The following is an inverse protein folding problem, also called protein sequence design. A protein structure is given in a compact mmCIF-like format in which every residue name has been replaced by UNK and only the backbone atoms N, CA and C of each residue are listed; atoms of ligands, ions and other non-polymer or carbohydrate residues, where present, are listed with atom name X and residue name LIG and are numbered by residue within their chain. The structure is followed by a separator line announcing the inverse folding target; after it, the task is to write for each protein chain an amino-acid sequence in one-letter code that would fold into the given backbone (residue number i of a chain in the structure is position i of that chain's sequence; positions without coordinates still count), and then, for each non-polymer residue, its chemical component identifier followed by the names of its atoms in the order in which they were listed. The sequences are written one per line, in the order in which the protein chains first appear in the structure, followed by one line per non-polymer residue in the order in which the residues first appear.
data_IF_612345280925
#
_entry.id   IF_612345280925
#
_cell.length_a   1.000
_cell.length_b   1.000
_cell.length_c   1.000
_cell.angle_alpha   90.00
_cell.angle_beta   90.00
_cell.angle_gamma   90.00
#
_symmetry.space_group_name_H-M   'P 1'
#
loop_
_entity.id
_entity.type
_entity.pdbx_description
1 polymer ?
#
# COMPACT_ATOMS: atom_id res chain seq x y z
N UNK A 1 -47.60 46.63 31.67
CA UNK A 1 -48.93 45.91 32.52
C UNK A 1 -49.66 46.38 30.82
N UNK A 2 -50.52 45.50 30.39
CA UNK A 2 -51.02 44.72 28.62
C UNK A 2 -50.37 43.91 28.13
N UNK A 3 -50.39 42.75 28.39
CA UNK A 3 -50.32 41.67 27.62
C UNK A 3 -51.53 41.32 26.46
N UNK A 4 -51.05 41.41 25.18
CA UNK A 4 -52.14 40.73 23.82
C UNK A 4 -51.76 39.25 23.57
N UNK A 5 -52.65 38.44 23.46
CA UNK A 5 -52.31 37.50 23.01
C UNK A 5 -52.22 37.41 21.17
N UNK A 6 -51.34 36.22 20.62
CA UNK A 6 -51.60 36.13 19.32
C UNK A 6 -51.34 35.16 19.10
N UNK A 7 -52.57 34.92 18.21
CA UNK A 7 -52.75 33.49 17.32
C UNK A 7 -51.99 32.72 17.44
N UNK A 8 -52.82 30.76 17.73
CA UNK A 8 -51.90 29.50 17.05
C UNK A 8 -52.34 29.69 15.90
N UNK A 9 -51.48 28.98 14.86
CA UNK A 9 -51.55 28.67 13.24
C UNK A 9 -51.01 27.49 13.37
N UNK A 10 -52.03 26.48 13.82
CA UNK A 10 -51.39 25.06 13.57
C UNK A 10 -51.42 24.95 11.72
N UNK A 11 -49.80 24.71 11.36
CA UNK A 11 -49.89 24.53 10.22
C UNK A 11 -49.58 22.84 9.91
N UNK A 12 -50.39 22.04 9.15
CA UNK A 12 -50.09 20.45 9.02
C UNK A 12 -49.05 20.63 7.96
N UNK A 13 -47.91 20.06 8.47
CA UNK A 13 -46.84 19.78 7.61
C UNK A 13 -47.15 18.18 7.00
N UNK A 14 -47.15 18.13 6.07
CA UNK A 14 -47.43 16.58 5.12
C UNK A 14 -46.00 16.34 4.98
N UNK A 15 -45.82 14.94 4.92
CA UNK A 15 -44.65 14.62 4.92
C UNK A 15 -44.59 13.97 3.33
N UNK A 16 -43.69 14.73 2.59
CA UNK A 16 -43.57 14.13 1.04
C UNK A 16 -42.16 13.55 1.22
N UNK A 17 -42.15 12.33 1.95
CA UNK A 17 -40.81 11.09 1.74
C UNK A 17 -40.84 11.07 0.65
N UNK A 18 -40.23 11.88 -0.45
CA UNK A 18 -40.07 11.66 -2.08
C UNK A 18 -38.56 10.66 -2.01
N UNK A 19 -38.38 9.12 -1.83
CA UNK A 19 -37.36 8.17 -1.85
C UNK A 19 -37.28 8.46 -3.43
N UNK A 20 -35.72 9.59 -3.17
CA UNK A 20 -35.16 9.25 -4.82
C UNK A 20 -34.45 8.18 -4.72
N UNK A 21 -34.81 7.35 -4.90
CA UNK A 21 -33.65 5.90 -5.11
C UNK A 21 -33.19 6.11 -6.92
N UNK A 22 -31.57 6.37 -6.91
CA UNK A 22 -31.06 6.36 -7.58
C UNK A 22 -31.70 5.11 -8.80
N UNK A 23 -31.82 5.17 -9.69
CA UNK A 23 -32.15 4.45 -10.79
C UNK A 23 -30.50 3.80 -10.87
N UNK A 24 -30.27 2.65 -10.79
CA UNK A 24 -29.69 1.85 -11.09
C UNK A 24 -29.37 1.63 -12.29
N UNK A 25 -28.73 2.27 -13.19
CA UNK A 25 -28.66 2.71 -14.78
C UNK A 25 -27.89 1.04 -14.67
N UNK A 26 -28.05 -0.01 -15.16
CA UNK A 26 -27.89 -1.20 -15.97
C UNK A 26 -27.28 -1.05 -17.08
N UNK A 27 -25.81 -0.26 -17.19
CA UNK A 27 -24.93 -0.05 -18.23
C UNK A 27 -24.34 -1.65 -18.33
N UNK A 28 -24.17 -1.78 -19.32
CA UNK A 28 -23.68 -3.42 -19.26
C UNK A 28 -22.08 -2.95 -19.44
N UNK A 29 -21.44 -3.76 -18.39
CA UNK A 29 -20.42 -3.70 -17.94
C UNK A 29 -18.79 -3.78 -19.21
N UNK A 30 -19.51 -3.66 -20.20
CA UNK A 30 -18.82 -3.81 -21.72
C UNK A 30 -19.19 -2.55 -22.75
N UNK A 31 -19.79 -1.42 -22.32
CA UNK A 31 -20.75 -0.68 -23.14
C UNK A 31 -19.42 0.76 -23.28
N UNK A 32 -18.73 0.87 -24.94
CA UNK A 32 -18.61 1.96 -25.83
C UNK A 32 -18.37 2.86 -24.76
N UNK A 33 -18.13 3.37 -23.69
CA UNK A 33 -17.49 4.56 -22.88
C UNK A 33 -16.41 5.07 -23.08
N UNK A 34 -16.08 6.40 -23.24
CA UNK A 34 -14.64 7.11 -23.58
C UNK A 34 -13.44 6.87 -21.94
N UNK A 35 -14.20 6.36 -21.23
CA UNK A 35 -13.38 6.71 -19.64
C UNK A 35 -13.58 5.36 -19.41
N UNK A 36 -12.24 5.11 -17.97
CA UNK A 36 -12.75 3.87 -16.97
C UNK A 36 -14.20 3.65 -16.45
N UNK A 37 -14.37 2.30 -16.70
CA UNK A 37 -15.73 2.28 -15.91
C UNK A 37 -15.00 1.97 -14.41
N UNK A 38 -15.42 2.74 -13.92
CA UNK A 38 -15.99 2.28 -12.01
C UNK A 38 -16.48 0.75 -11.17
N UNK A 39 -17.04 0.31 -12.79
CA UNK A 39 -17.28 -0.88 -11.83
C UNK A 39 -16.39 -1.42 -11.33
N UNK A 40 -15.36 -1.73 -12.12
CA UNK A 40 -14.47 -2.59 -11.11
C UNK A 40 -13.80 -2.22 -9.88
N UNK A 41 -14.51 -0.87 -9.36
CA UNK A 41 -13.89 -0.31 -8.05
C UNK A 41 -14.67 -1.71 -7.06
N UNK A 42 -15.91 -2.07 -7.87
CA UNK A 42 -16.53 -2.83 -6.73
C UNK A 42 -16.30 -3.94 -5.91
N UNK A 43 -15.04 -4.75 -6.96
CA UNK A 43 -14.49 -6.34 -6.50
C UNK A 43 -13.53 -6.10 -5.31
N UNK A 44 -13.37 -4.86 -4.68
CA UNK A 44 -13.04 -4.42 -3.02
C UNK A 44 -11.84 -5.13 -2.74
N UNK A 45 -10.33 -5.66 -3.46
CA UNK A 45 -9.34 -6.27 -3.35
C UNK A 45 -8.76 -6.00 -2.15
N UNK A 46 -8.09 -7.20 -1.27
CA UNK A 46 -7.53 -6.88 -0.29
C UNK A 46 -6.54 -5.83 0.28
N UNK A 47 -5.71 -5.70 -1.26
CA UNK A 47 -5.01 -4.28 -1.41
C UNK A 47 -5.11 -3.48 -2.03
N UNK A 48 -4.74 -1.98 -1.42
CA UNK A 48 -4.52 -1.21 -2.75
C UNK A 48 -3.03 -0.19 -2.78
N UNK A 49 -3.10 0.17 -3.93
CA UNK A 49 -1.91 0.74 -4.79
C UNK A 49 -1.98 2.33 -4.48
N UNK A 50 -1.10 3.18 -4.20
CA UNK A 50 -0.52 4.65 -3.89
C UNK A 50 0.46 4.63 -4.54
N UNK A 51 0.99 5.59 -5.51
CA UNK A 51 2.02 6.06 -5.99
C UNK A 51 1.75 7.54 -5.99
N UNK A 52 3.45 7.65 -5.24
CA UNK A 52 3.71 8.77 -4.51
C UNK A 52 4.39 9.76 -5.42
N UNK A 53 4.75 10.55 -6.10
CA UNK A 53 5.81 11.26 -7.16
C UNK A 53 6.31 12.36 -6.24
N UNK A 54 7.86 13.02 -5.18
CA UNK A 54 8.24 13.71 -4.78
C UNK A 54 8.43 14.62 -6.55
N UNK A 55 7.46 16.07 -5.85
CA UNK A 55 7.67 17.15 -6.98
C UNK A 55 8.70 17.88 -7.08
N UNK A 56 9.57 17.89 -6.47
CA UNK A 56 11.24 18.00 -5.98
C UNK A 56 12.50 17.40 -7.14
N UNK A 57 11.90 16.47 -7.14
CA UNK A 57 12.89 15.35 -7.84
C UNK A 57 12.34 15.15 -9.58
N UNK A 58 11.64 15.79 -10.16
CA UNK A 58 11.30 15.44 -11.64
C UNK A 58 11.86 16.15 -12.56
N UNK A 59 12.52 15.43 -12.77
CA UNK A 59 13.69 16.24 -14.28
C UNK A 59 13.02 15.93 -15.65
N UNK A 60 13.14 17.40 -16.36
CA UNK A 60 12.84 17.70 -17.67
C UNK A 60 13.28 16.93 -18.46
N UNK A 61 12.78 16.41 -19.56
CA UNK A 61 13.16 15.18 -20.28
C UNK A 61 13.24 13.91 -20.01
N UNK A 62 13.44 13.51 -18.69
CA UNK A 62 13.08 12.00 -17.73
C UNK A 62 12.24 11.19 -17.82
N UNK A 63 11.47 10.35 -18.57
CA UNK A 63 10.06 10.00 -18.49
C UNK A 63 10.18 8.44 -18.07
N UNK A 64 11.60 7.72 -17.98
CA UNK A 64 12.08 6.12 -18.19
C UNK A 64 11.68 6.22 -16.61
N UNK A 65 11.30 6.57 -15.24
CA UNK A 65 10.72 5.87 -14.44
C UNK A 65 9.42 5.87 -14.35
N UNK A 66 9.06 6.91 -15.07
CA UNK A 66 7.43 6.66 -15.76
C UNK A 66 7.19 5.48 -16.32
N UNK A 67 7.64 4.85 -17.35
CA UNK A 67 7.60 3.69 -18.07
C UNK A 67 7.35 2.44 -17.05
N UNK A 68 8.71 2.62 -16.42
CA UNK A 68 9.23 1.36 -15.77
C UNK A 68 7.88 1.36 -14.64
N UNK A 69 7.50 2.40 -14.01
CA UNK A 69 6.61 2.59 -13.17
C UNK A 69 5.23 1.70 -13.53
N UNK A 70 5.22 2.19 -15.09
CA UNK A 70 3.36 1.69 -15.61
C UNK A 70 3.18 0.23 -15.93
N UNK A 71 4.53 -0.18 -16.03
CA UNK A 71 4.96 -1.61 -16.42
C UNK A 71 4.78 -2.43 -15.71
N UNK A 72 5.64 -1.96 -14.46
CA UNK A 72 5.62 -2.47 -12.79
C UNK A 72 4.01 -2.85 -12.36
N UNK A 73 2.80 -1.62 -12.63
CA UNK A 73 1.80 -1.34 -12.22
C UNK A 73 1.00 -2.92 -13.19
N UNK A 74 1.46 -2.45 -14.29
CA UNK A 74 0.06 -3.49 -15.45
C UNK A 74 0.76 -4.91 -15.03
N UNK A 75 1.62 -5.57 -14.45
CA UNK A 75 2.36 -6.47 -14.39
C UNK A 75 1.98 -6.92 -12.60
N UNK A 76 1.76 -6.17 -11.75
CA UNK A 76 1.44 -6.75 -10.60
C UNK A 76 -0.11 -6.17 -9.74
N UNK A 77 -0.57 -5.62 -10.50
CA UNK A 77 -2.00 -4.97 -9.89
C UNK A 77 -3.01 -6.12 -9.73
N UNK A 78 -3.96 -6.12 -9.20
CA UNK A 78 -4.84 -6.76 -8.75
C UNK A 78 -6.28 -6.62 -9.89
N UNK A 79 -7.05 -7.84 -10.39
CA UNK A 79 -7.94 -7.17 -10.37
C UNK A 79 -9.38 -6.13 -9.80
N UNK A 80 -9.58 -5.19 -10.04
CA UNK A 80 -10.39 -4.15 -9.18
C UNK A 80 -9.30 -3.34 -8.31
N UNK A 81 -7.69 -3.70 -8.31
CA UNK A 81 -7.52 -2.79 -7.19
C UNK A 81 -7.17 -1.35 -7.58
N UNK A 82 -7.34 -0.80 -6.50
CA UNK A 82 -7.56 0.68 -6.47
C UNK A 82 -6.47 1.43 -6.24
N UNK A 83 -5.80 2.23 -7.59
CA UNK A 83 -4.48 2.90 -7.95
C UNK A 83 -4.18 4.44 -7.49
N UNK A 84 -3.85 5.14 -6.45
CA UNK A 84 -4.06 6.30 -6.29
C UNK A 84 -3.09 6.69 -6.76
N UNK A 85 -2.80 7.77 -7.23
CA UNK A 85 -1.56 9.28 -7.79
C UNK A 85 -1.48 10.40 -6.88
N UNK A 86 -0.45 10.80 -6.24
CA UNK A 86 -0.43 11.47 -5.08
C UNK A 86 0.72 12.20 -5.45
N UNK A 87 0.52 13.39 -5.58
CA UNK A 87 1.93 14.53 -5.43
C UNK A 87 2.68 14.68 -4.50
N UNK A 88 3.35 14.65 -4.16
CA UNK A 88 4.53 14.68 -2.75
C UNK A 88 5.10 15.90 -3.01
N UNK A 89 5.30 17.14 -2.05
CA UNK A 89 5.70 18.45 -2.36
C UNK A 89 6.20 18.21 -1.02
N UNK A 90 7.62 17.98 -1.14
CA UNK A 90 8.40 18.17 0.50
C UNK A 90 8.84 19.45 0.74
N UNK A 91 8.73 20.58 -0.66
CA UNK A 91 8.95 22.18 -0.39
C UNK A 91 7.77 22.45 0.57
N UNK A 92 6.72 21.67 0.72
CA UNK A 92 5.46 22.10 1.48
C UNK A 92 5.06 21.57 2.71
N UNK A 93 5.91 20.03 2.70
CA UNK A 93 5.18 19.26 3.76
C UNK A 93 3.97 19.08 3.49
N UNK A 94 3.31 18.60 2.21
CA UNK A 94 1.99 18.59 2.00
C UNK A 94 1.73 17.21 1.30
N UNK A 95 0.95 16.48 1.09
CA UNK A 95 0.67 15.23 0.04
C UNK A 95 -0.76 15.74 -0.43
N UNK A 96 -0.97 15.42 -2.16
CA UNK A 96 -2.11 15.92 -3.00
C UNK A 96 -2.56 14.68 -3.93
N UNK A 97 -3.77 14.09 -3.71
CA UNK A 97 -4.22 13.35 -4.24
C UNK A 97 -4.79 13.87 -5.92
N UNK A 98 -4.15 13.57 -6.68
CA UNK A 98 -4.05 14.01 -8.67
C UNK A 98 -5.45 12.75 -9.25
N UNK A 99 -5.37 11.71 -9.05
CA UNK A 99 -6.32 10.73 -9.49
C UNK A 99 -6.24 9.70 -9.10
N UNK A 100 -7.59 8.88 -8.86
CA UNK A 100 -7.72 7.71 -8.55
C UNK A 100 -8.59 6.82 -9.21
N UNK A 101 -8.11 5.30 -9.79
CA UNK A 101 -9.09 4.26 -10.54
C UNK A 101 -8.44 3.10 -10.00
N UNK A 102 -9.33 1.83 -10.76
CA UNK A 102 -9.34 0.61 -9.91
C UNK A 102 -8.80 0.27 -11.59
N UNK A 103 -8.13 -0.70 -11.51
CA UNK A 103 -7.22 -1.77 -12.42
C UNK A 103 -8.23 -2.55 -12.89
N UNK A 104 -8.82 -2.18 -14.59
CA UNK A 104 -9.65 -3.29 -15.15
C UNK A 104 -9.00 -4.49 -15.53
N UNK A 105 -9.13 -5.50 -14.48
CA UNK A 105 -8.66 -7.07 -14.81
C UNK A 105 -9.72 -8.29 -14.55
N UNK A 106 -9.87 -9.17 -14.79
CA UNK A 106 -10.16 -10.08 -13.98
C UNK A 106 -8.98 -11.30 -13.84
N UNK A 107 -9.82 -12.57 -12.68
CA UNK A 107 -9.22 -13.23 -12.52
C UNK A 107 -9.31 -14.28 -13.63
N UNK A 108 -9.07 -15.86 -13.40
CA UNK A 108 -8.63 -16.77 -14.26
C UNK A 108 -10.53 -17.40 -14.04
N UNK A 109 -10.65 -17.30 -13.40
CA UNK A 109 -12.07 -18.21 -12.99
C UNK A 109 -13.39 -17.34 -13.75
N UNK A 110 -13.04 -16.20 -13.31
CA UNK A 110 -13.94 -15.04 -14.24
C UNK A 110 -13.57 -15.16 -15.59
N UNK A 111 -13.15 -14.85 -16.33
CA UNK A 111 -12.18 -15.49 -17.47
C UNK A 111 -12.77 -15.94 -18.63
N UNK A 112 -12.82 -17.71 -17.43
CA UNK A 112 -13.61 -18.66 -18.14
C UNK A 112 -15.26 -18.74 -18.26
N UNK A 113 -15.74 -18.11 -17.18
CA UNK A 113 -17.30 -17.42 -17.27
C UNK A 113 -17.37 -16.69 -18.45
N UNK A 114 -16.38 -15.68 -17.87
CA UNK A 114 -17.14 -14.74 -19.11
C UNK A 114 -16.78 -15.23 -20.71
N UNK A 115 -16.15 -15.99 -20.98
CA UNK A 115 -15.86 -16.78 -22.24
C UNK A 115 -16.92 -18.02 -22.65
N UNK A 116 -17.38 -18.41 -21.24
CA UNK A 116 -18.88 -19.16 -21.87
C UNK A 116 -19.75 -18.58 -22.21
N UNK A 117 -19.88 -17.20 -21.30
CA UNK A 117 -21.40 -16.37 -21.60
C UNK A 117 -21.71 -15.73 -23.19
N UNK A 118 -20.20 -15.54 -23.30
CA UNK A 118 -20.50 -14.63 -24.88
C UNK A 118 -20.76 -15.24 -25.87
N UNK A 119 -21.52 -15.71 -26.20
CA UNK A 119 -21.84 -16.35 -27.37
C UNK A 119 -22.81 -16.16 -28.46
N UNK A 120 -23.62 -14.89 -28.16
CA UNK A 120 -24.22 -14.52 -29.20
C UNK A 120 -24.32 -13.24 -29.76
N UNK A 121 -24.23 -12.21 -28.94
CA UNK A 121 -24.42 -10.67 -30.07
C UNK A 121 -23.37 -9.82 -29.22
N UNK A 122 -22.58 -9.46 -28.27
CA UNK A 122 -21.83 -8.29 -28.23
C UNK A 122 -20.47 -9.14 -28.41
N UNK A 123 -19.70 -7.70 -28.87
CA UNK A 123 -17.73 -7.98 -28.68
C UNK A 123 -17.04 -8.92 -28.14
N UNK A 124 -16.10 -8.97 -28.30
CA UNK A 124 -15.23 -9.89 -27.63
C UNK A 124 -15.17 -9.21 -26.04
N UNK A 125 -15.12 -9.90 -25.07
CA UNK A 125 -15.14 -9.13 -23.92
C UNK A 125 -13.81 -8.56 -23.71
N UNK A 126 -12.72 -9.60 -23.56
CA UNK A 126 -11.25 -9.28 -24.15
C UNK A 126 -10.78 -7.82 -24.80
N UNK A 127 -11.40 -7.73 -25.58
CA UNK A 127 -10.93 -6.43 -26.81
C UNK A 127 -11.65 -5.35 -25.44
N UNK A 128 -13.29 -5.41 -24.60
CA UNK A 128 -13.28 -4.08 -23.87
C UNK A 128 -12.47 -4.11 -22.81
N UNK A 129 -12.16 -5.62 -22.42
CA UNK A 129 -10.85 -5.19 -21.27
C UNK A 129 -9.29 -4.91 -21.77
N UNK A 130 -9.29 -4.82 -22.62
CA UNK A 130 -8.22 -4.19 -23.03
C UNK A 130 -7.91 -2.77 -23.55
N UNK A 131 -9.30 -2.16 -23.78
CA UNK A 131 -9.47 -0.97 -24.15
C UNK A 131 -9.25 -0.17 -22.76
N UNK A 132 -10.40 -1.37 -21.90
CA UNK A 132 -10.51 -0.52 -20.30
C UNK A 132 -9.40 -0.01 -19.77
N UNK A 133 -8.07 -1.08 -19.93
CA UNK A 133 -6.80 -1.41 -19.73
C UNK A 133 -5.91 -0.07 -20.19
N UNK A 134 -6.68 0.42 -21.29
CA UNK A 134 -5.95 1.79 -22.24
C UNK A 134 -6.28 3.36 -21.56
N UNK A 135 -7.71 3.16 -21.26
CA UNK A 135 -8.13 3.97 -20.03
C UNK A 135 -7.18 4.22 -19.13
N UNK A 136 -7.45 3.09 -18.40
CA UNK A 136 -6.34 3.24 -17.25
C UNK A 136 -5.22 3.55 -17.14
N UNK A 137 -4.29 2.94 -18.29
CA UNK A 137 -2.98 3.57 -18.91
C UNK A 137 -3.08 5.12 -18.74
N UNK A 138 -3.68 5.45 -19.86
CA UNK A 138 -3.98 7.05 -20.18
C UNK A 138 -4.04 7.75 -19.15
N UNK A 139 -5.48 7.60 -18.31
CA UNK A 139 -5.72 8.78 -16.92
C UNK A 139 -4.97 8.46 -16.08
N UNK A 140 -4.00 7.35 -15.64
CA UNK A 140 -2.56 7.29 -14.95
C UNK A 140 -1.88 8.31 -15.53
N UNK A 141 -1.30 7.94 -17.23
CA UNK A 141 -0.70 8.73 -17.38
C UNK A 141 -0.99 10.69 -17.59
N UNK A 142 -2.13 10.66 -17.68
CA UNK A 142 -2.41 12.17 -17.69
C UNK A 142 -2.13 12.83 -16.21
N UNK A 143 -2.60 11.98 -15.04
CA UNK A 143 -2.10 12.39 -13.79
C UNK A 143 -0.66 13.03 -13.20
N UNK A 144 0.04 11.70 -13.88
CA UNK A 144 1.61 11.67 -13.61
C UNK A 144 2.05 12.96 -14.94
N UNK A 145 1.24 13.19 -16.03
CA UNK A 145 1.89 13.99 -16.35
C UNK A 145 1.59 15.94 -15.97
N UNK A 146 0.14 15.89 -15.36
CA UNK A 146 -0.42 17.19 -14.14
C UNK A 146 0.83 17.55 -13.36
N UNK A 147 1.49 16.53 -12.54
CA UNK A 147 2.91 16.90 -12.01
C UNK A 147 4.31 16.84 -12.51
N UNK A 148 3.99 16.52 -13.60
CA UNK A 148 5.51 16.61 -14.27
C UNK A 148 5.40 18.49 -15.02
N UNK A 149 4.20 18.60 -15.63
CA UNK A 149 4.14 19.93 -16.12
C UNK A 149 4.16 21.02 -14.82
N UNK A 150 3.70 21.13 -13.77
CA UNK A 150 3.95 22.01 -12.78
C UNK A 150 5.73 21.85 -12.11
N UNK A 151 5.91 20.75 -12.62
CA UNK A 151 7.26 20.28 -11.54
C UNK A 151 8.59 20.06 -11.82
N UNK A 152 8.41 19.75 -13.40
CA UNK A 152 9.64 19.70 -13.96
C UNK A 152 10.75 20.48 -14.58
N UNK A 153 11.95 20.54 -13.82
CA UNK A 153 12.99 21.25 -13.54
C UNK A 153 13.94 20.79 -14.42
N UNK A 154 15.25 22.08 -14.59
CA UNK A 154 16.25 21.37 -15.53
C UNK A 154 17.15 20.53 -14.38
N UNK A 155 17.86 19.34 -14.76
CA UNK A 155 18.66 18.30 -14.22
C UNK A 155 19.69 19.45 -13.13
N UNK A 156 20.17 20.39 -13.50
CA UNK A 156 21.16 21.13 -12.33
C UNK A 156 20.60 22.04 -11.47
N UNK A 157 18.66 22.41 -11.18
CA UNK A 157 17.95 22.22 -10.27
C UNK A 157 17.42 21.60 -9.53
N UNK A 158 17.38 20.28 -9.77
CA UNK A 158 16.95 18.92 -8.97
C UNK A 158 17.85 18.56 -8.33
N UNK A 159 19.57 18.72 -8.64
CA UNK A 159 20.39 18.18 -8.23
C UNK A 159 21.06 18.70 -6.65
N UNK A 160 21.12 17.83 -5.75
CA UNK A 160 21.48 18.39 -4.69
C UNK A 160 23.41 18.41 -3.97
N UNK A 161 23.86 19.71 -3.94
CA UNK A 161 24.76 20.16 -3.17
C UNK A 161 24.32 19.38 -1.50
N UNK A 162 25.86 18.51 -1.10
CA UNK A 162 25.46 18.01 -0.19
C UNK A 162 26.13 19.22 1.16
N UNK A 163 27.04 19.66 0.72
CA UNK A 163 27.53 21.35 0.97
C UNK A 163 26.67 22.50 1.54
N UNK A 164 25.47 22.38 0.63
CA UNK A 164 24.62 23.31 0.64
C UNK A 164 23.04 22.51 0.31
N UNK A 165 22.15 21.51 0.69
CA UNK A 165 21.31 21.10 0.45
C UNK A 165 20.14 21.31 0.94
N UNK A 166 18.81 21.46 -0.49
CA UNK A 166 17.60 22.55 -0.15
C UNK A 166 16.94 21.63 0.81
N UNK A 167 15.95 22.60 1.47
CA UNK A 167 15.07 22.15 2.27
C UNK A 167 13.97 21.09 1.64
N UNK A 168 14.10 20.40 2.60
CA UNK A 168 13.04 19.11 1.33
C UNK A 168 12.43 18.25 2.92
N UNK A 169 10.91 18.39 3.39
CA UNK A 169 10.47 17.78 4.37
C UNK A 169 9.52 16.58 3.54
N UNK A 170 9.88 15.14 2.91
CA UNK A 170 9.59 14.33 2.70
C UNK A 170 8.95 13.70 3.93
N UNK A 171 9.24 13.70 5.18
CA UNK A 171 8.68 12.87 5.85
C UNK A 171 7.41 13.77 6.34
N UNK A 172 7.40 15.07 7.17
CA UNK A 172 5.64 15.76 7.07
C UNK A 172 4.66 15.71 5.66
N UNK A 173 5.15 15.60 4.89
CA UNK A 173 4.41 15.14 3.21
C UNK A 173 3.91 14.04 3.18
N UNK A 174 4.58 12.80 3.71
CA UNK A 174 4.25 11.54 3.86
C UNK A 174 3.02 11.44 4.73
N UNK A 175 3.67 12.10 6.49
CA UNK A 175 2.86 12.29 6.93
C UNK A 175 1.50 12.73 7.03
N UNK A 176 1.01 13.65 6.14
CA UNK A 176 0.15 14.49 5.68
C UNK A 176 -1.05 13.33 5.04
N UNK A 177 -1.00 12.42 4.34
CA UNK A 177 -1.77 11.34 3.59
C UNK A 177 -1.75 10.54 4.75
N UNK A 178 -1.46 10.43 6.58
CA UNK A 178 -1.69 9.40 7.18
C UNK A 178 -3.24 8.91 7.48
N UNK A 179 -3.82 9.94 7.03
CA UNK A 179 -5.75 9.35 7.58
C UNK A 179 -5.77 8.04 6.49
N UNK A 180 -5.05 8.20 5.00
CA UNK A 180 -5.40 7.07 4.00
C UNK A 180 -5.01 5.66 4.53
N UNK A 181 -3.64 5.97 5.39
CA UNK A 181 -3.49 4.36 5.92
C UNK A 181 -4.24 3.80 7.25
N UNK A 182 -4.91 5.16 8.39
CA UNK A 182 -5.91 4.44 8.93
C UNK A 182 -6.91 3.91 8.79
N UNK A 183 -7.68 4.38 7.63
CA UNK A 183 -8.84 4.06 7.67
C UNK A 183 -8.79 2.70 6.34
N UNK A 184 -7.48 2.40 5.96
CA UNK A 184 -7.45 1.04 4.92
C UNK A 184 -7.77 -0.15 5.95
N UNK A 185 -8.66 -0.86 5.05
CA UNK A 185 -9.42 -2.12 5.16
C UNK A 185 -8.66 -2.85 4.79
N UNK A 186 -7.50 -2.46 4.57
CA UNK A 186 -6.35 -4.20 3.93
C UNK A 186 -5.26 -2.97 3.60
N UNK A 187 -3.79 -4.06 3.18
CA UNK A 187 -2.88 -4.00 2.59
C UNK A 187 -2.93 -2.35 2.06
N UNK A 188 -2.10 -1.63 2.32
CA UNK A 188 -1.46 -0.55 0.96
C UNK A 188 -0.05 -0.49 0.54
N UNK A 189 0.05 -1.23 -0.83
CA UNK A 189 1.51 -0.64 -1.68
C UNK A 189 1.39 0.40 -1.73
N UNK A 190 2.46 0.90 -0.98
CA UNK A 190 3.26 2.93 -1.28
C UNK A 190 4.16 2.46 -2.61
N UNK A 191 4.15 3.05 -3.51
CA UNK A 191 5.64 3.36 -4.27
C UNK A 191 5.38 4.46 -4.47
N UNK A 192 6.75 4.99 -3.72
CA UNK A 192 7.66 6.47 -4.18
C UNK A 192 8.47 6.63 -5.09
N UNK A 193 8.34 7.11 -5.70
CA UNK A 193 9.72 8.00 -6.98
C UNK A 193 10.21 9.16 -5.78
N UNK A 194 11.27 9.29 -5.03
CA UNK A 194 11.66 10.23 -4.74
C UNK A 194 13.32 9.97 -4.41
N UNK A 195 14.32 10.84 -4.28
CA UNK A 195 15.48 10.96 -3.86
C UNK A 195 16.01 10.75 -2.43
N UNK A 196 15.24 10.61 -1.59
CA UNK A 196 15.32 10.45 0.26
C UNK A 196 15.88 11.43 0.51
N UNK A 197 16.02 12.75 0.00
CA UNK A 197 17.06 13.49 0.30
C UNK A 197 16.37 14.76 1.51
N UNK A 198 16.05 14.03 2.82
CA UNK A 198 15.43 14.63 3.72
C UNK A 198 16.29 15.90 4.28
N UNK A 199 15.93 17.01 4.40
CA UNK A 199 16.57 18.20 5.34
C UNK A 199 15.34 19.04 5.51
N UNK A 200 15.07 18.89 7.00
CA UNK A 200 14.34 19.59 7.72
C UNK A 200 14.65 19.82 8.70
N UNK A 201 13.71 20.39 9.77
CA UNK A 201 13.65 20.52 11.22
C UNK A 201 13.56 18.98 11.86
N UNK A 202 13.02 18.64 10.90
CA UNK A 202 12.63 16.91 11.72
C UNK A 202 13.75 15.97 11.40
N UNK A 203 14.27 16.10 10.67
CA UNK A 203 15.63 15.35 10.39
C UNK A 203 16.34 15.92 8.91
N UNK A 204 17.47 15.53 9.01
CA UNK A 204 18.39 15.33 7.80
C UNK A 204 19.34 14.74 7.46
N UNK A 205 19.90 14.36 6.30
CA UNK A 205 20.38 13.16 5.46
C UNK A 205 21.62 13.48 5.80
N UNK A 206 21.59 14.58 5.62
CA UNK A 206 23.56 14.81 5.39
C UNK A 206 24.17 15.87 6.76
N UNK A 207 23.53 15.34 7.85
CA UNK A 207 24.21 15.69 9.25
C UNK A 207 24.89 14.21 9.93
N UNK A 208 25.94 14.13 9.92
CA UNK A 208 26.72 13.34 10.98
C UNK A 208 27.23 13.16 11.74
N UNK A 209 26.93 12.52 12.64
CA UNK A 209 25.80 11.47 13.11
C UNK A 209 24.56 11.47 13.09
N UNK A 210 23.72 10.54 12.16
CA UNK A 210 22.63 10.58 11.79
C UNK A 210 22.31 9.93 13.05
N UNK A 211 20.97 10.13 13.94
CA UNK A 211 20.67 9.36 15.15
C UNK A 211 20.15 8.49 15.02
N UNK A 212 20.09 7.63 16.08
CA UNK A 212 19.77 5.99 16.24
C UNK A 212 18.58 5.99 16.62
N UNK A 213 17.93 6.63 16.88
CA UNK A 213 16.32 6.73 17.11
C UNK A 213 15.56 7.85 16.45
N UNK A 214 14.88 8.12 15.78
CA UNK A 214 13.77 8.74 15.13
C UNK A 214 12.23 8.42 16.10
N UNK A 215 11.60 9.57 16.18
CA UNK A 215 10.12 9.45 16.40
C UNK A 215 9.00 9.95 15.88
N UNK A 216 9.13 9.91 14.64
CA UNK A 216 7.72 10.52 13.73
C UNK A 216 6.65 10.35 13.65
N UNK A 217 6.44 8.93 13.84
CA UNK A 217 5.23 8.68 14.00
C UNK A 217 4.17 9.16 15.60
N UNK A 218 5.04 9.28 16.70
CA UNK A 218 4.39 9.85 17.80
C UNK A 218 4.50 11.28 17.61
N UNK A 219 5.44 11.97 17.10
CA UNK A 219 5.60 13.58 16.83
C UNK A 219 4.45 14.22 16.32
N UNK A 220 3.88 13.52 14.77
CA UNK A 220 3.24 13.88 13.77
C UNK A 220 1.95 13.34 14.11
N UNK A 221 1.79 12.25 14.96
CA UNK A 221 0.27 11.54 15.00
C UNK A 221 0.57 10.75 13.19
N UNK A 222 1.62 10.90 12.81
CA UNK A 222 1.11 9.75 11.54
C UNK A 222 1.75 8.25 11.28
N UNK A 223 1.30 7.53 11.84
CA UNK A 223 1.27 5.85 11.47
C UNK A 223 0.73 5.39 10.33
N UNK A 224 1.82 5.33 9.30
CA UNK A 224 1.63 4.63 8.12
C UNK A 224 1.56 3.22 7.88
N UNK A 225 1.05 2.18 9.22
CA UNK A 225 0.69 1.44 9.12
C UNK A 225 -0.20 0.36 8.36
N UNK A 226 -0.05 -1.03 8.24
CA UNK A 226 -0.59 -1.45 7.05
C UNK A 226 0.09 -1.11 5.69
N UNK A 227 0.98 -1.03 5.96
CA UNK A 227 1.50 -0.73 4.27
C UNK A 227 3.05 -1.11 3.99
N UNK A 228 3.26 -1.43 2.51
CA UNK A 228 4.64 -2.07 1.94
C UNK A 228 5.10 -1.09 0.82
N UNK A 229 5.86 -0.07 1.61
CA UNK A 229 6.53 1.00 0.93
C UNK A 229 7.69 0.22 0.19
N UNK A 230 7.52 0.89 -1.40
CA UNK A 230 8.33 0.27 -2.54
C UNK A 230 9.14 1.85 -2.85
N UNK A 231 10.31 2.25 -2.38
CA UNK A 231 11.29 3.66 -2.57
C UNK A 231 12.38 3.54 -3.88
N UNK A 232 12.00 4.08 -4.89
CA UNK A 232 13.30 4.01 -5.73
C UNK A 232 13.46 5.95 -6.33
N UNK A 233 14.51 5.92 -7.16
CA UNK A 233 15.10 7.10 -7.00
C UNK A 233 15.90 7.43 -6.22
N UNK A 234 16.38 6.98 -5.19
CA UNK A 234 17.09 6.78 -4.13
C UNK A 234 18.47 7.54 -4.29
N UNK A 235 18.87 8.79 -3.95
CA UNK A 235 20.13 9.16 -3.98
C UNK A 235 20.61 9.68 -5.38
N UNK A 236 20.04 9.82 -6.53
CA UNK A 236 20.03 9.92 -8.25
C UNK A 236 20.14 11.37 -8.36
N UNK A 237 19.99 12.45 -7.21
CA UNK A 237 20.08 13.73 -7.47
C UNK A 237 21.39 14.41 -6.84
N UNK A 238 21.82 13.78 -5.69
CA UNK A 238 23.01 14.20 -5.14
C UNK A 238 24.37 13.41 -5.45
N UNK A 239 24.97 14.61 -5.31
CA UNK A 239 26.25 15.05 -5.74
C UNK A 239 28.02 14.54 -5.33
N UNK A 240 28.15 13.08 -4.71
CA UNK A 240 28.60 12.83 -4.38
C UNK A 240 29.34 11.74 -4.05
N UNK A 241 29.06 11.04 -5.39
CA UNK A 241 29.68 9.62 -5.45
C UNK A 241 28.86 8.63 -4.52
N UNK A 242 27.74 8.47 -4.12
CA UNK A 242 26.73 7.93 -3.27
C UNK A 242 27.66 7.81 -1.71
N UNK A 243 28.20 8.65 -1.25
CA UNK A 243 28.68 8.83 0.42
C UNK A 243 27.65 8.84 1.08
N UNK A 244 26.41 9.51 0.81
CA UNK A 244 25.29 9.92 1.41
C UNK A 244 24.34 8.58 1.51
N UNK A 245 24.55 7.80 0.79
CA UNK A 245 23.49 6.49 0.38
C UNK A 245 23.34 5.80 1.73
N UNK A 246 24.45 5.68 2.77
CA UNK A 246 24.56 5.13 4.27
C UNK A 246 23.59 5.41 5.10
N UNK A 247 23.52 7.05 4.49
CA UNK A 247 23.34 7.96 5.80
C UNK A 247 21.65 8.25 5.52
N UNK A 248 21.00 8.59 4.08
CA UNK A 248 19.82 7.94 3.75
C UNK A 248 19.41 6.68 3.93
N UNK A 249 20.13 5.05 4.29
CA UNK A 249 19.49 4.23 4.25
C UNK A 249 19.55 4.05 5.68
N UNK A 250 20.57 4.34 6.78
CA UNK A 250 20.50 5.04 8.07
C UNK A 250 18.94 5.55 8.23
N UNK A 251 19.52 6.81 8.11
CA UNK A 251 18.01 8.11 8.72
C UNK A 251 16.43 7.16 7.70
N UNK A 252 16.41 6.77 6.82
CA UNK A 252 15.26 6.71 6.31
C UNK A 252 14.71 4.97 7.20
N UNK A 253 15.65 3.93 7.00
CA UNK A 253 15.21 2.56 8.57
C UNK A 253 14.45 3.40 9.56
N UNK A 254 15.40 4.01 10.47
CA UNK A 254 14.68 4.73 11.46
C UNK A 254 13.31 5.57 11.61
N UNK A 255 13.50 6.16 10.32
CA UNK A 255 12.16 6.90 9.97
C UNK A 255 10.99 5.91 10.26
N UNK A 256 11.23 5.37 9.04
CA UNK A 256 9.84 4.42 8.67
C UNK A 256 9.73 3.25 9.80
N UNK A 257 10.59 2.64 10.39
CA UNK A 257 10.49 2.26 11.87
C UNK A 257 9.48 3.19 12.77
N UNK A 258 9.94 4.15 12.87
CA UNK A 258 8.97 5.11 13.98
C UNK A 258 7.62 5.33 13.20
N UNK A 259 7.20 5.43 12.20
CA UNK A 259 5.94 5.60 11.90
C UNK A 259 5.62 4.55 11.03
N UNK A 260 5.88 3.12 11.45
CA UNK A 260 5.16 1.68 11.24
C UNK A 260 5.14 1.16 9.79
N UNK A 261 5.99 1.99 9.00
CA UNK A 261 6.29 1.58 8.05
C UNK A 261 6.90 0.02 7.47
N UNK A 262 6.57 -0.69 6.68
CA UNK A 262 7.37 -1.98 6.24
C UNK A 262 8.11 -1.58 4.82
N UNK A 263 9.26 -2.24 4.84
CA UNK A 263 10.02 -1.09 3.78
C UNK A 263 10.22 -2.84 2.76
N UNK A 264 9.24 -2.78 1.39
CA UNK A 264 9.51 -3.69 0.40
C UNK A 264 10.67 -3.44 -0.26
N UNK A 265 11.02 -2.59 -0.40
CA UNK A 265 12.41 -2.41 -1.22
C UNK A 265 12.68 -0.88 -1.39
N UNK A 266 13.94 -0.59 -1.51
CA UNK A 266 14.40 1.02 -1.32
C UNK A 266 16.13 0.95 -1.90
N UNK A 267 15.75 1.92 -3.42
CA UNK A 267 17.58 2.11 -3.46
C UNK A 267 16.48 2.79 -5.46
N UNK A 268 17.85 2.76 -5.91
CA UNK A 268 18.38 3.60 -7.64
C UNK A 268 16.65 3.28 -8.40
N UNK A 269 16.49 1.58 -7.84
CA UNK A 269 15.39 1.19 -9.39
C UNK A 269 14.08 0.68 -8.76
N UNK A 270 12.91 0.55 -8.81
CA UNK A 270 12.06 -0.41 -8.48
C UNK A 270 12.00 -2.03 -8.80
N UNK A 271 12.31 -2.16 -7.40
CA UNK A 271 12.22 -3.41 -6.72
C UNK A 271 11.27 -3.98 -6.28
N UNK A 272 10.00 -4.34 -7.00
CA UNK A 272 8.40 -4.42 -7.34
C UNK A 272 8.55 -6.27 -7.83
N UNK A 273 8.63 -7.28 -7.44
CA UNK A 273 8.37 -8.83 -7.76
C UNK A 273 7.31 -8.70 -8.95
N UNK A 274 7.42 -8.94 -9.87
CA UNK A 274 6.63 -9.41 -11.51
C UNK A 274 5.53 -10.38 -10.92
N UNK A 275 4.57 -10.79 -9.39
CA UNK A 275 3.54 -11.50 -9.16
C UNK A 275 2.44 -10.76 -8.70
N UNK A 276 1.60 -11.41 -9.38
CA UNK A 276 0.02 -10.48 -8.88
C UNK A 276 -0.60 -11.65 -7.97
N UNK A 277 -1.11 -10.87 -6.98
CA UNK A 277 -1.55 -11.53 -5.50
C UNK A 277 -2.69 -12.17 -6.26
N UNK A 278 -3.49 -13.40 -6.06
CA UNK A 278 -4.47 -14.21 -5.87
C UNK A 278 -5.19 -14.27 -5.00
N UNK A 279 -4.80 -14.59 -3.54
CA UNK A 279 -5.44 -14.66 -2.10
C UNK A 279 -4.78 -13.55 -1.65
N UNK A 280 -5.57 -13.04 -0.24
CA UNK A 280 -5.33 -12.55 0.90
C UNK A 280 -6.38 -12.66 2.01
N UNK A 281 -5.69 -12.37 3.13
CA UNK A 281 -6.02 -12.55 4.39
C UNK A 281 -5.68 -11.85 5.47
N UNK A 282 -6.64 -11.10 6.31
CA UNK A 282 -6.20 -10.55 7.28
C UNK A 282 -6.04 -11.45 8.79
N UNK A 283 -5.43 -11.90 9.97
CA UNK A 283 -5.08 -12.46 10.61
C UNK A 283 -5.06 -11.79 12.19
N UNK A 284 -5.77 -12.07 12.98
CA UNK A 284 -5.44 -11.41 14.34
C UNK A 284 -4.35 -12.33 14.94
N UNK A 285 -3.15 -11.94 16.02
CA UNK A 285 -2.16 -12.66 15.83
C UNK A 285 -1.38 -12.54 17.29
N UNK A 286 -1.22 -13.49 18.00
CA UNK A 286 -0.95 -13.82 19.95
C UNK A 286 0.58 -14.21 19.42
N UNK A 287 1.69 -13.87 19.86
CA UNK A 287 2.88 -14.03 19.89
C UNK A 287 2.73 -14.00 21.69
N UNK A 288 3.78 -14.56 21.92
CA UNK A 288 4.08 -15.57 23.54
C UNK A 288 5.55 -15.16 23.99
N UNK A 289 5.37 -13.96 24.74
CA UNK A 289 6.91 -14.19 25.13
C UNK A 289 7.01 -14.13 27.17
N UNK A 290 7.62 -15.38 27.11
CA UNK A 290 7.79 -15.93 28.29
C UNK A 290 5.72 -15.93 28.84
N UNK A 291 5.60 -15.27 29.89
CA UNK A 291 4.01 -15.44 30.71
C UNK A 291 3.16 -13.95 29.89
N UNK A 292 4.02 -13.57 28.99
CA UNK A 292 3.04 -12.42 28.45
C UNK A 292 2.84 -12.73 26.75
N UNK A 293 0.74 -12.26 26.86
CA UNK A 293 0.84 -11.98 25.29
C UNK A 293 1.17 -11.21 24.77
N UNK A 294 1.43 -10.74 23.47
CA UNK A 294 1.28 -9.96 22.95
C UNK A 294 0.78 -9.95 21.73
N UNK A 295 0.08 -8.97 21.31
CA UNK A 295 -1.21 -8.58 20.22
C UNK A 295 -0.65 -8.06 19.41
N UNK A 296 -1.45 -8.68 17.42
CA UNK A 296 -0.64 -7.82 16.63
C UNK A 296 -1.87 -8.37 15.57
N UNK A 297 -1.32 -8.50 14.34
CA UNK A 297 -2.22 -8.73 12.89
C UNK A 297 -1.03 -9.01 12.02
N UNK A 298 -1.10 -9.74 11.13
CA UNK A 298 -0.57 -10.17 9.83
C UNK A 298 -1.53 -10.16 8.78
N UNK A 299 -0.79 -9.36 7.83
CA UNK A 299 -1.53 -9.76 6.70
C UNK A 299 -0.69 -10.62 5.28
N UNK A 300 -1.77 -11.62 5.13
CA UNK A 300 -0.94 -12.57 4.31
C UNK A 300 -1.65 -12.25 2.36
N UNK A 301 -0.79 -12.02 1.54
CA UNK A 301 -1.07 -12.17 0.27
C UNK A 301 -0.27 -12.69 -0.66
N UNK A 302 -0.79 -14.20 -1.45
CA UNK A 302 -0.09 -15.14 -2.23
C UNK A 302 -0.16 -15.27 -3.84
N UNK A 303 0.98 -15.26 -4.50
CA UNK A 303 0.22 -15.84 -5.58
C UNK A 303 0.03 -17.24 -6.06
N UNK A 304 -0.24 -17.96 -7.09
CA UNK A 304 -0.58 -18.66 -7.33
C UNK A 304 0.24 -19.87 -6.94
N UNK A 305 1.53 -19.60 -7.12
CA UNK A 305 2.39 -20.49 -6.34
C UNK A 305 2.61 -20.63 -4.81
N UNK A 306 1.68 -19.50 -4.23
CA UNK A 306 1.86 -19.81 -3.07
C UNK A 306 2.94 -18.86 -2.43
N UNK A 307 4.00 -17.97 -3.31
CA UNK A 307 4.80 -17.08 -2.78
C UNK A 307 3.99 -15.56 -2.17
N UNK A 308 4.96 -15.55 -1.13
CA UNK A 308 4.13 -14.08 -0.20
C UNK A 308 4.29 -12.92 -1.08
N UNK A 309 3.08 -12.16 -1.04
CA UNK A 309 3.76 -11.03 -2.05
C UNK A 309 3.18 -9.92 -1.17
N UNK A 310 3.95 -8.61 -0.56
CA UNK A 310 3.79 -7.40 0.27
C UNK A 310 3.17 -7.86 1.60
N UNK A 311 3.36 -9.18 2.07
CA UNK A 311 2.68 -9.43 3.41
C UNK A 311 3.80 -9.02 4.08
N UNK A 312 2.96 -9.01 5.38
CA UNK A 312 3.94 -8.17 6.67
C UNK A 312 2.64 -8.66 8.02
N UNK A 313 3.65 -9.07 9.17
CA UNK A 313 3.47 -9.07 10.67
C UNK A 313 3.59 -7.51 10.88
N UNK A 314 2.90 -7.30 12.17
CA UNK A 314 2.92 -6.31 13.21
C UNK A 314 2.79 -6.46 14.61
N UNK A 315 3.37 -6.52 15.42
CA UNK A 315 3.35 -6.78 17.01
C UNK A 315 2.93 -5.24 17.83
N UNK A 316 1.29 -5.36 18.13
CA UNK A 316 1.56 -3.31 18.67
C UNK A 316 1.98 -2.91 19.19
N UNK A 317 3.06 -3.32 20.08
CA UNK A 317 3.83 -3.02 21.28
C UNK A 317 5.20 -3.11 20.80
N UNK A 318 5.29 -3.55 19.86
CA UNK A 318 6.29 -3.66 19.28
C UNK A 318 6.49 -3.21 17.63
N UNK A 319 6.70 -3.49 17.04
CA UNK A 319 7.07 -2.79 15.67
C UNK A 319 6.52 -4.23 14.35
N UNK A 320 6.17 -3.48 13.40
CA UNK A 320 5.16 -4.19 11.80
C UNK A 320 7.18 -4.66 11.24
N UNK A 321 6.78 -5.92 10.39
CA UNK A 321 7.73 -5.85 9.52
C UNK A 321 7.24 -6.47 8.27
N UNK A 322 7.74 -6.55 6.96
CA UNK A 322 7.71 -7.59 5.98
C UNK A 322 7.45 -8.63 6.18
N UNK A 323 7.10 -9.36 5.80
CA UNK A 323 7.84 -10.79 5.16
C UNK A 323 7.64 -12.29 3.70
N UNK A 324 8.82 -12.88 3.51
CA UNK A 324 9.35 -13.21 2.46
C UNK A 324 9.10 -14.86 2.97
N UNK A 325 8.23 -15.73 1.67
CA UNK A 325 8.17 -16.81 1.96
C UNK A 325 7.32 -17.34 1.17
N UNK A 326 6.71 -18.67 1.47
CA UNK A 326 6.05 -19.28 0.86
C UNK A 326 4.86 -19.77 1.80
N UNK A 327 3.24 -19.63 1.54
CA UNK A 327 2.58 -20.50 1.91
C UNK A 327 2.16 -21.95 0.68
N UNK A 328 2.30 -22.88 1.28
CA UNK A 328 1.71 -23.83 1.06
C UNK A 328 0.74 -24.42 1.88
N UNK A 329 -0.74 -25.01 0.56
CA UNK A 329 -1.77 -25.37 1.40
C UNK A 329 -1.47 -27.22 0.38
N UNK A 330 -1.82 -27.90 0.63
CA UNK A 330 -2.24 -29.22 0.07
C UNK A 330 -3.39 -29.51 -0.23
N UNK A 331 -3.62 -30.16 -1.54
CA UNK A 331 -4.78 -29.95 -2.38
C UNK A 331 -5.65 -31.07 -1.71
N UNK A 332 -5.23 -32.16 -1.12
CA UNK A 332 -5.70 -33.10 -0.31
C UNK A 332 -6.79 -32.64 1.00
N UNK A 333 -5.74 -32.74 1.68
CA UNK A 333 -6.44 -31.66 3.41
C UNK A 333 -6.70 -31.16 3.64
N UNK A 334 -6.32 -29.88 2.31
CA UNK A 334 -6.74 -28.28 2.64
C UNK A 334 -5.62 -27.85 3.59
N UNK A 335 -5.15 -28.41 4.18
CA UNK A 335 -3.73 -27.65 5.24
C UNK A 335 -2.90 -27.01 4.48
N UNK A 336 -3.09 -25.40 5.42
CA UNK A 336 -1.79 -24.88 5.28
C UNK A 336 -0.59 -24.80 6.22
N UNK A 337 0.39 -24.62 5.61
CA UNK A 337 1.58 -24.75 6.29
C UNK A 337 2.60 -22.67 5.59
N UNK A 338 2.42 -22.36 6.26
CA UNK A 338 3.62 -20.85 6.37
C UNK A 338 4.77 -20.67 6.72
N UNK A 339 6.27 -20.72 5.51
CA UNK A 339 7.23 -20.37 5.70
C UNK A 339 7.83 -19.22 5.76
N UNK A 340 8.32 -18.57 6.53
CA UNK A 340 8.22 -17.14 5.82
C UNK A 340 9.89 -16.44 6.65
N UNK A 341 10.37 -15.60 6.56
CA UNK A 341 11.28 -14.90 7.09
C UNK A 341 11.29 -13.33 6.86
N UNK A 342 10.98 -12.79 8.00
CA UNK A 342 11.12 -11.31 8.54
C UNK A 342 12.26 -10.66 7.93
N UNK A 343 11.78 -8.93 7.03
CA UNK A 343 12.74 -8.55 6.45
C UNK A 343 13.46 -7.88 7.40
N UNK A 344 13.34 -7.56 8.81
CA UNK A 344 13.78 -7.20 9.28
C UNK A 344 13.20 -7.73 10.98
N UNK A 345 14.18 -7.39 11.87
CA UNK A 345 13.80 -8.14 13.65
C UNK A 345 12.90 -7.84 13.87
N UNK A 346 11.42 -8.57 13.99
CA UNK A 346 10.58 -8.11 15.06
C UNK A 346 10.38 -8.02 16.13
N UNK A 347 10.78 -9.11 17.28
CA UNK A 347 11.36 -8.89 18.61
C UNK A 347 12.67 -8.96 18.94
N UNK A 348 13.57 -9.47 18.46
CA UNK A 348 14.97 -9.18 18.92
C UNK A 348 15.18 -7.66 18.32
N UNK A 349 16.00 -7.15 19.60
CA UNK A 349 16.81 -5.83 18.84
C UNK A 349 18.03 -6.18 18.25
N UNK A 350 18.30 -7.07 17.59
CA UNK A 350 19.38 -7.32 16.00
C UNK A 350 19.12 -6.32 14.84
N UNK A 351 20.15 -7.53 13.86
CA UNK A 351 19.74 -7.26 12.61
C UNK A 351 19.43 -8.41 11.83
N UNK A 352 19.10 -9.29 12.69
CA UNK A 352 18.87 -10.80 12.16
C UNK A 352 17.42 -10.34 11.55
N UNK A 353 16.66 -11.46 10.38
CA UNK A 353 15.78 -11.69 10.15
C UNK A 353 15.35 -13.03 10.85
N UNK A 354 13.76 -12.88 11.29
CA UNK A 354 13.49 -14.06 12.01
C UNK A 354 12.25 -14.91 11.06
N UNK A 355 12.87 -16.60 11.65
CA UNK A 355 11.92 -17.23 10.80
C UNK A 355 10.52 -17.48 11.43
N UNK A 356 9.75 -17.48 10.94
CA UNK A 356 8.02 -17.77 11.03
C UNK A 356 7.66 -18.85 10.46
N UNK A 357 7.21 -20.19 11.46
CA UNK A 357 6.87 -20.85 10.77
C UNK A 357 5.46 -21.21 11.09
N UNK A 358 4.41 -21.16 10.70
CA UNK A 358 2.73 -21.99 11.30
C UNK A 358 1.90 -22.53 10.10
N UNK A 359 1.47 -23.80 10.81
CA UNK A 359 0.56 -24.98 10.69
C UNK A 359 -0.43 -24.60 10.42
N UNK A 360 -1.69 -24.67 10.05
CA UNK A 360 -3.10 -24.30 9.97
C UNK A 360 -3.91 -25.45 10.95
N UNK A 361 -4.51 -25.08 12.08
CA UNK A 361 -4.91 -25.81 12.83
C UNK A 361 -6.74 -26.13 12.25
N UNK A 362 -7.19 -27.32 11.99
CA UNK A 362 -8.63 -27.79 11.34
C UNK A 362 -8.50 -27.90 9.89
N UNK A 363 -9.57 -27.94 9.93
CA UNK A 363 -9.78 -28.56 8.19
C UNK A 363 -10.55 -27.41 7.76
N UNK A 364 -10.92 -26.04 7.97
CA UNK A 364 -11.55 -24.82 7.44
C UNK A 364 -10.92 -24.70 6.20
N UNK A 365 -11.14 -24.00 5.31
CA UNK A 365 -10.42 -23.33 4.46
C UNK A 365 -9.52 -21.92 4.78
N UNK A 366 -8.48 -21.99 4.61
CA UNK A 366 -7.65 -20.93 5.28
C UNK A 366 -8.29 -19.30 5.14
N UNK A 367 -8.69 -18.82 4.01
CA UNK A 367 -9.23 -17.67 3.49
C UNK A 367 -10.87 -17.62 3.71
N UNK A 368 -10.90 -18.96 4.46
CA UNK A 368 -12.31 -18.19 4.69
C UNK A 368 -12.52 -18.23 6.43
N UNK A 369 -13.69 -17.39 6.88
CA UNK A 369 -13.48 -16.78 8.22
C UNK A 369 -13.15 -18.06 9.36
N UNK A 370 -12.78 -17.93 10.63
CA UNK A 370 -12.74 -18.59 12.05
C UNK A 370 -11.48 -20.05 11.31
N UNK A 371 -10.67 -19.51 10.37
CA UNK A 371 -9.23 -20.65 10.47
C UNK A 371 -8.24 -20.02 11.51
N UNK A 372 -7.51 -20.89 11.85
CA UNK A 372 -6.21 -20.88 13.08
C UNK A 372 -5.50 -21.72 12.50
N UNK A 373 -4.07 -20.63 13.02
CA UNK A 373 -2.63 -21.05 11.75
C UNK A 373 -1.70 -21.16 13.82
N UNK A 374 -1.27 -22.55 14.52
CA UNK A 374 -0.20 -22.29 15.39
C UNK A 374 1.25 -22.54 14.75
N UNK A 375 2.04 -22.43 15.14
CA UNK A 375 3.58 -22.04 14.96
C UNK A 375 4.78 -21.47 15.79
N UNK A 376 5.60 -20.77 15.68
CA UNK A 376 6.47 -20.36 16.01
C UNK A 376 7.58 -19.26 15.33
N UNK A 377 7.80 -17.99 16.14
CA UNK A 377 8.93 -17.22 15.34
C UNK A 377 10.65 -17.58 16.15
N UNK A 378 11.09 -18.01 15.26
CA UNK A 378 12.86 -18.43 15.61
C UNK A 378 13.59 -17.42 15.14
N UNK A 379 15.08 -17.44 15.61
CA UNK A 379 15.91 -16.40 15.42
C UNK A 379 17.50 -17.61 15.14
N UNK A 380 17.33 -17.15 13.75
CA UNK A 380 18.41 -17.87 13.06
C UNK A 380 19.44 -17.98 14.00
N UNK A 381 20.15 -19.05 14.10
CA UNK A 381 21.64 -19.17 14.87
C UNK A 381 21.31 -19.35 16.21
N UNK A 382 19.85 -18.75 16.99
CA UNK A 382 19.39 -18.98 18.81
C UNK A 382 18.78 -20.10 18.88
N UNK A 383 18.63 -19.97 20.36
CA UNK A 383 17.67 -21.49 21.09
C UNK A 383 16.32 -20.55 20.79
N UNK A 384 16.18 -19.20 20.62
CA UNK A 384 14.70 -18.74 20.64
C UNK A 384 14.09 -18.88 19.60
N UNK A 385 12.52 -19.40 20.08
CA UNK A 385 11.64 -20.11 19.54
C UNK A 385 10.35 -19.80 20.46
N UNK A 386 9.58 -18.18 19.69
CA UNK A 386 8.69 -17.81 20.30
C UNK A 386 7.04 -18.48 19.86
N UNK A 387 6.30 -19.03 20.46
CA UNK A 387 4.83 -19.86 20.18
C UNK A 387 3.76 -18.33 19.75
N UNK A 388 3.36 -18.22 18.64
CA UNK A 388 2.39 -17.41 17.68
C UNK A 388 1.70 -18.77 17.30
N UNK A 389 0.37 -18.03 17.52
CA UNK A 389 -0.89 -17.77 16.52
C UNK A 389 -1.49 -16.94 15.94
N UNK A 390 -2.35 -17.69 14.75
CA UNK A 390 -2.84 -16.50 14.38
C UNK A 390 -4.70 -17.14 13.77
N UNK A 391 -5.14 -15.91 13.63
CA UNK A 391 -6.77 -16.21 13.61
C UNK A 391 -7.06 -14.92 12.74
N UNK A 392 -7.96 -15.90 12.01
CA UNK A 392 -8.65 -15.27 10.71
C UNK A 392 -9.25 -14.36 10.82
N UNK A 393 -9.44 -12.62 11.04
CA UNK A 393 -11.07 -11.43 10.66
C UNK A 393 -11.52 -12.20 10.09
N UNK A 394 -13.15 -12.63 10.76
CA UNK A 394 -13.97 -12.18 9.83
C UNK A 394 -14.40 -11.03 9.32
N UNK A 395 -14.57 -10.93 8.13
CA UNK A 395 -14.55 -9.45 7.48
C UNK A 395 -15.94 -8.67 8.16
N UNK A 396 -15.86 -7.73 9.10
CA UNK A 396 -17.67 -7.34 9.61
C UNK A 396 -17.93 -6.04 8.13
#
# INVERSE_FOLDING_TARGET
MKMKPLFRVSLCALAFSAASVPAAKAGGMFGGGTALDTSYCRFNPPRQTVVYVDDTDVVRNNIEWVKTLLAKLQQTLMPGERTTVVQLSPAHGQSKEIWSGCWPNVTTDQAKRLASESHFFSGNPMDSLKEQQGFFSRDFGKAITTIYNTSARTPADVEIDPAKPPKKSIVRSLASDGARYSSARGSIRAILYSDMAENSELGDVFVTPIPNTLDFGEKLGALLHRSVFYVFGVGNTIKDDGKTSDDIRKFWNEAFQSMAVNIGGFGSDLGITNAIPVHGATFEVTLKEGAQDLHGHMFLLTDRDGQLIDSWIGITRLRTVVINGNLHCASDTSQCSLTANTGSPLVTEGRNSETLSMKQSGSASLFSGGSSMQGTLGVPGSSVDLPISATTMTDE
#
